data_IF_126984762914
#
_entry.id   IF_126984762914
#
_cell.length_a   1.000
_cell.length_b   1.000
_cell.length_c   1.000
_cell.angle_alpha   90.00
_cell.angle_beta   90.00
_cell.angle_gamma   90.00
#
_symmetry.space_group_name_H-M   'P 1'
#
loop_
_entity.id
_entity.type
_entity.pdbx_description
1 polymer ?
#
# COMPACT_ATOMS: atom_id res chain seq x y z
N UNK A 1 -43.28 -34.04 -39.87
CA UNK A 1 -42.06 -32.80 -40.48
C UNK A 1 -42.35 -31.51 -39.56
N UNK A 2 -43.10 -31.52 -38.08
CA UNK A 2 -43.00 -29.95 -37.85
C UNK A 2 -42.55 -29.77 -36.51
N UNK A 3 -42.11 -31.36 -35.92
CA UNK A 3 -41.49 -31.13 -34.24
C UNK A 3 -40.31 -31.11 -34.10
N UNK A 4 -39.69 -31.04 -35.00
CA UNK A 4 -37.92 -30.72 -35.02
C UNK A 4 -37.11 -29.61 -35.00
N UNK A 5 -38.26 -28.75 -35.78
CA UNK A 5 -37.84 -27.17 -35.71
C UNK A 5 -38.24 -26.63 -34.68
N UNK A 6 -39.07 -26.77 -33.57
CA UNK A 6 -39.54 -26.04 -32.26
C UNK A 6 -38.49 -26.71 -31.18
N UNK A 7 -37.76 -28.35 -31.58
CA UNK A 7 -36.41 -28.55 -30.67
C UNK A 7 -35.31 -27.83 -30.93
N UNK A 8 -35.13 -27.45 -32.32
CA UNK A 8 -33.87 -27.10 -32.26
C UNK A 8 -33.74 -25.37 -31.90
N UNK A 9 -34.76 -24.55 -31.87
CA UNK A 9 -34.74 -23.08 -31.61
C UNK A 9 -35.16 -22.76 -29.74
N UNK A 10 -35.49 -23.66 -29.50
CA UNK A 10 -35.58 -23.26 -27.56
C UNK A 10 -34.29 -23.74 -26.89
N UNK A 11 -33.41 -24.72 -27.20
CA UNK A 11 -32.16 -25.14 -26.59
C UNK A 11 -30.82 -23.70 -27.29
N UNK A 12 -31.13 -23.59 -28.14
CA UNK A 12 -30.50 -22.66 -28.80
C UNK A 12 -30.46 -21.30 -28.06
N UNK A 13 -32.35 -20.46 -27.99
CA UNK A 13 -32.36 -19.35 -27.47
C UNK A 13 -32.33 -19.73 -26.15
N UNK A 14 -32.14 -20.72 -25.27
CA UNK A 14 -31.23 -20.89 -24.31
C UNK A 14 -29.94 -21.00 -24.38
N UNK A 15 -29.35 -21.03 -25.34
CA UNK A 15 -27.69 -21.36 -25.05
C UNK A 15 -27.46 -19.34 -25.81
N UNK A 16 -28.18 -19.24 -26.44
CA UNK A 16 -27.69 -17.92 -27.04
C UNK A 16 -28.14 -16.91 -25.79
N UNK A 17 -29.00 -16.83 -24.99
CA UNK A 17 -29.68 -16.40 -23.49
C UNK A 17 -28.35 -16.32 -22.94
N UNK A 18 -28.08 -17.76 -22.63
CA UNK A 18 -26.82 -17.95 -21.81
C UNK A 18 -25.16 -17.29 -21.76
N UNK A 19 -24.97 -17.43 -23.32
CA UNK A 19 -24.15 -16.80 -23.91
C UNK A 19 -24.23 -15.10 -23.41
N UNK A 20 -25.34 -14.47 -23.87
CA UNK A 20 -25.41 -13.13 -23.42
C UNK A 20 -25.28 -12.79 -22.14
N UNK A 21 -25.64 -13.47 -21.43
CA UNK A 21 -25.60 -13.34 -19.96
C UNK A 21 -24.22 -13.40 -19.40
N UNK A 22 -23.45 -14.37 -20.37
CA UNK A 22 -22.08 -14.19 -19.65
C UNK A 22 -21.63 -13.29 -20.66
N UNK A 23 -21.57 -12.54 -21.33
CA UNK A 23 -20.86 -11.57 -22.19
C UNK A 23 -21.31 -10.42 -21.31
N UNK A 24 -22.39 -9.95 -20.63
CA UNK A 24 -22.79 -8.97 -19.84
C UNK A 24 -21.98 -9.00 -18.31
N UNK A 25 -22.07 -10.40 -17.98
CA UNK A 25 -21.76 -10.73 -16.36
C UNK A 25 -19.76 -10.27 -16.65
N UNK A 26 -19.28 -10.55 -17.81
CA UNK A 26 -17.79 -10.17 -17.86
C UNK A 26 -17.48 -8.90 -18.33
N UNK A 27 -18.76 -8.12 -18.97
CA UNK A 27 -18.51 -6.77 -18.92
C UNK A 27 -18.98 -5.69 -18.33
N UNK A 28 -19.50 -6.28 -17.20
CA UNK A 28 -19.63 -5.57 -15.47
C UNK A 28 -18.43 -5.61 -15.07
N UNK A 29 -17.44 -6.89 -14.90
CA UNK A 29 -16.63 -7.22 -14.39
C UNK A 29 -15.74 -6.47 -15.00
N UNK A 30 -15.06 -5.75 -16.25
CA UNK A 30 -14.16 -5.23 -16.83
C UNK A 30 -14.70 -3.84 -16.20
N UNK A 31 -15.58 -3.65 -16.55
CA UNK A 31 -16.03 -2.22 -16.00
C UNK A 31 -15.79 -1.76 -14.76
N UNK A 32 -16.47 -2.74 -14.15
CA UNK A 32 -15.85 -2.64 -12.65
C UNK A 32 -14.14 -2.35 -12.16
N UNK A 33 -13.12 -2.82 -12.78
CA UNK A 33 -11.94 -2.99 -12.58
C UNK A 33 -11.44 -2.11 -13.20
N UNK A 34 -11.92 -1.04 -14.34
CA UNK A 34 -11.63 0.02 -15.46
C UNK A 34 -11.97 1.41 -13.90
N UNK A 35 -13.27 1.26 -13.38
CA UNK A 35 -13.42 2.41 -12.66
C UNK A 35 -12.43 2.53 -11.30
N UNK A 36 -11.72 1.32 -10.45
CA UNK A 36 -10.89 1.01 -9.77
C UNK A 36 -9.31 1.63 -9.94
N UNK A 37 -9.33 0.93 -11.43
CA UNK A 37 -8.06 1.05 -11.95
C UNK A 37 -7.64 2.42 -12.34
N UNK A 38 -8.77 3.35 -13.11
CA UNK A 38 -8.48 4.92 -13.20
C UNK A 38 -8.32 5.29 -12.49
N UNK A 39 -8.42 5.86 -11.18
CA UNK A 39 -7.88 6.10 -9.60
C UNK A 39 -6.52 5.64 -9.32
N UNK A 40 -5.76 5.11 -10.16
CA UNK A 40 -4.59 4.25 -10.02
C UNK A 40 -3.42 5.40 -10.87
N UNK A 41 -4.35 5.02 -12.15
CA UNK A 41 -3.35 4.63 -13.83
C UNK A 41 -3.55 6.51 -14.05
N UNK A 42 -4.38 7.28 -13.80
CA UNK A 42 -4.43 8.97 -13.73
C UNK A 42 -3.32 9.41 -13.34
N UNK A 43 -2.48 8.91 -12.48
CA UNK A 43 -0.96 9.81 -12.11
C UNK A 43 -0.06 9.53 -13.66
N UNK A 44 0.22 10.63 -14.49
CA UNK A 44 1.02 10.16 -15.07
C UNK A 44 2.19 9.61 -14.20
N UNK A 45 2.70 8.66 -14.33
CA UNK A 45 3.96 8.06 -13.93
C UNK A 45 5.00 9.18 -14.43
N UNK A 46 5.64 10.16 -14.05
CA UNK A 46 6.85 11.03 -14.68
C UNK A 46 8.02 9.38 -14.26
N UNK A 47 8.24 8.70 -15.93
CA UNK A 47 9.17 7.71 -15.30
C UNK A 47 10.70 8.26 -15.33
N UNK A 48 11.16 8.39 -13.66
CA UNK A 48 12.40 9.27 -13.46
C UNK A 48 13.61 8.42 -14.73
N UNK A 49 14.05 9.34 -15.03
CA UNK A 49 15.21 8.81 -16.09
C UNK A 49 16.09 8.40 -15.19
N UNK A 50 16.84 7.48 -15.83
CA UNK A 50 18.33 6.88 -15.02
C UNK A 50 19.39 7.72 -14.66
N UNK A 51 19.62 9.12 -15.38
CA UNK A 51 20.23 9.95 -15.02
C UNK A 51 20.25 10.71 -13.76
N UNK A 52 19.20 10.76 -13.38
CA UNK A 52 18.35 11.48 -11.84
C UNK A 52 19.31 10.53 -10.93
N UNK A 53 18.53 8.99 -11.00
CA UNK A 53 19.04 7.81 -9.91
C UNK A 53 20.81 8.07 -9.89
N UNK A 54 21.18 7.97 -10.62
CA UNK A 54 22.84 8.22 -10.91
C UNK A 54 23.24 9.28 -10.19
N UNK A 55 22.41 10.77 -10.12
CA UNK A 55 22.74 12.09 -9.60
C UNK A 55 22.36 11.56 -8.21
N UNK A 56 21.29 10.63 -7.64
CA UNK A 56 20.68 10.49 -5.79
C UNK A 56 21.58 9.54 -5.78
N UNK A 57 22.27 8.50 -6.04
CA UNK A 57 23.52 7.58 -5.81
C UNK A 57 24.83 8.03 -5.55
N UNK A 58 25.23 8.59 -6.45
CA UNK A 58 26.17 9.56 -6.63
C UNK A 58 26.43 10.32 -5.24
N UNK A 59 25.10 11.07 -4.73
CA UNK A 59 24.85 11.88 -2.99
C UNK A 59 25.27 10.59 -2.02
N UNK A 60 24.74 10.02 -2.16
CA UNK A 60 24.42 8.99 -1.04
C UNK A 60 25.67 8.23 -0.87
N UNK A 61 26.99 8.38 -1.95
CA UNK A 61 27.87 7.49 -1.84
C UNK A 61 29.09 7.89 -0.73
N UNK A 62 28.74 9.05 -0.20
CA UNK A 62 29.54 9.82 1.19
C UNK A 62 29.13 9.42 2.66
N UNK A 63 29.92 8.68 2.89
CA UNK A 63 29.85 8.49 4.38
C UNK A 63 31.34 8.16 5.13
N UNK A 64 30.95 8.06 6.41
CA UNK A 64 30.56 8.88 7.29
C UNK A 64 31.01 10.02 8.00
N UNK A 65 30.38 10.75 8.89
CA UNK A 65 30.83 10.46 10.62
C UNK A 65 29.65 10.15 11.39
N UNK A 66 29.94 9.74 12.13
CA UNK A 66 29.15 9.93 13.51
C UNK A 66 28.88 10.76 14.25
N UNK A 67 27.62 11.28 14.29
CA UNK A 67 27.25 12.33 15.26
C UNK A 67 25.76 12.43 15.00
N UNK A 68 24.91 12.41 16.63
CA UNK A 68 23.47 12.97 16.39
C UNK A 68 22.93 13.84 15.99
N UNK A 69 22.69 14.69 14.56
CA UNK A 69 22.07 15.66 14.29
C UNK A 69 20.59 15.63 14.03
N UNK A 70 20.43 16.64 14.35
CA UNK A 70 18.53 17.17 13.99
C UNK A 70 18.98 18.10 12.84
N UNK A 71 18.27 17.40 11.88
CA UNK A 71 17.04 17.83 10.57
C UNK A 71 18.21 19.33 9.56
N UNK A 72 17.33 19.66 8.02
CA UNK A 72 15.84 18.64 7.60
C UNK A 72 16.68 18.41 5.66
N UNK A 73 16.37 17.54 4.97
CA UNK A 73 16.59 17.93 3.64
C UNK A 73 15.47 18.09 3.30
N UNK A 74 15.45 19.17 2.52
CA UNK A 74 14.12 19.69 1.55
C UNK A 74 14.33 19.19 0.25
N UNK A 75 13.26 18.36 -0.16
CA UNK A 75 13.03 17.64 -1.74
C UNK A 75 11.65 18.46 -2.19
N UNK A 76 11.52 19.14 -3.02
CA UNK A 76 10.14 19.30 -4.02
C UNK A 76 9.22 18.54 -3.60
N UNK A 77 7.95 19.60 -3.55
CA UNK A 77 6.93 19.58 -4.36
C UNK A 77 5.74 18.16 -3.67
N UNK A 78 5.73 18.33 -2.52
CA UNK A 78 4.32 17.98 -1.85
C UNK A 78 3.52 18.82 -0.96
N UNK A 79 2.35 18.80 -0.76
CA UNK A 79 1.91 19.67 0.52
C UNK A 79 2.77 19.27 1.66
N UNK A 80 3.21 19.96 2.34
CA UNK A 80 3.61 19.61 3.84
C UNK A 80 2.62 18.63 4.52
N UNK A 81 3.24 17.45 4.27
CA UNK A 81 2.82 16.63 5.24
C UNK A 81 3.34 16.43 6.52
N UNK A 82 2.37 17.11 7.51
CA UNK A 82 2.93 16.86 8.62
C UNK A 82 2.95 15.66 9.13
N UNK A 83 3.38 14.54 8.33
CA UNK A 83 3.83 12.92 8.82
C UNK A 83 5.24 12.83 8.55
N UNK A 84 5.80 12.29 9.61
CA UNK A 84 7.39 11.95 10.39
C UNK A 84 7.15 10.83 10.21
N UNK A 85 8.28 10.19 10.14
CA UNK A 85 9.05 8.92 9.74
C UNK A 85 9.39 8.76 11.05
N UNK A 86 9.93 7.27 11.63
CA UNK A 86 10.06 6.53 13.17
C UNK A 86 10.51 4.89 12.32
N UNK A 87 11.21 5.01 13.21
CA UNK A 87 12.39 3.92 12.71
C UNK A 87 11.65 2.82 14.22
N UNK A 88 11.59 1.74 14.00
CA UNK A 88 11.54 0.58 15.02
C UNK A 88 11.93 -0.51 15.03
N UNK A 89 12.36 -1.38 16.02
CA UNK A 89 12.96 -2.79 15.52
C UNK A 89 11.79 -4.03 14.23
N UNK A 90 10.97 -3.61 14.26
CA UNK A 90 10.15 -4.53 13.41
C UNK A 90 9.81 -3.63 12.41
N UNK A 91 10.42 -2.31 11.86
CA UNK A 91 10.19 -1.74 10.81
C UNK A 91 10.21 0.20 10.66
N UNK A 92 9.86 0.41 10.23
CA UNK A 92 9.34 1.98 9.28
C UNK A 92 7.80 2.33 9.16
N UNK A 93 7.74 3.53 10.74
CA UNK A 93 6.16 3.80 10.57
C UNK A 93 6.58 5.09 10.17
N UNK A 94 5.33 5.81 9.13
CA UNK A 94 5.39 6.74 8.65
C UNK A 94 3.86 7.62 9.37
N UNK A 95 3.99 9.05 10.30
CA UNK A 95 2.58 9.36 10.82
C UNK A 95 2.38 10.70 10.93
N UNK A 96 1.47 11.33 10.76
CA UNK A 96 0.75 12.61 11.81
C UNK A 96 0.02 12.48 12.23
N UNK A 97 -0.32 13.73 13.35
CA UNK A 97 -1.14 13.30 14.45
C UNK A 97 -2.46 13.00 14.21
N UNK A 98 -2.53 12.71 13.09
CA UNK A 98 -4.06 12.40 12.43
C UNK A 98 -4.50 10.83 12.52
N UNK A 99 -3.35 9.80 11.78
CA UNK A 99 -3.20 8.94 11.76
C UNK A 99 -1.68 8.57 11.06
N UNK A 100 -1.23 6.86 11.41
CA UNK A 100 -0.47 6.20 10.75
C UNK A 100 -0.40 6.08 9.42
N UNK A 101 -0.06 7.23 8.61
CA UNK A 101 -0.15 6.72 7.32
C UNK A 101 0.54 5.49 6.21
N UNK A 102 1.47 4.63 7.04
CA UNK A 102 2.46 4.00 6.26
C UNK A 102 2.84 3.49 7.28
N UNK A 103 3.05 1.89 6.96
CA UNK A 103 3.79 1.24 7.79
C UNK A 103 4.82 0.34 6.86
N UNK A 104 6.24 -0.27 7.00
CA UNK A 104 6.55 -1.12 6.28
C UNK A 104 7.76 -1.71 7.13
N UNK A 105 7.67 -3.38 7.24
CA UNK A 105 8.19 -4.27 8.33
C UNK A 105 9.82 -4.60 7.83
N UNK A 106 10.95 -4.53 8.60
CA UNK A 106 11.77 -4.91 8.44
C UNK A 106 11.85 -6.11 7.91
N UNK A 107 13.04 -7.00 7.77
CA UNK A 107 13.35 -8.06 6.90
C UNK A 107 13.18 -9.29 8.32
N UNK A 108 12.49 -10.15 8.23
CA UNK A 108 12.20 -10.83 9.08
C UNK A 108 10.46 -10.97 10.28
N UNK A 109 9.78 -9.70 9.72
CA UNK A 109 8.53 -8.97 10.33
C UNK A 109 7.40 -8.99 9.18
N UNK A 110 6.56 -9.19 9.47
CA UNK A 110 5.43 -8.69 8.80
C UNK A 110 4.43 -7.89 9.40
N UNK A 111 3.15 -7.11 8.72
CA UNK A 111 2.75 -6.30 9.77
C UNK A 111 1.38 -7.17 9.81
N UNK A 112 1.24 -7.11 11.36
CA UNK A 112 0.01 -7.72 11.85
C UNK A 112 -1.37 -7.55 11.68
N UNK A 113 -1.41 -6.01 12.17
CA UNK A 113 -2.20 -4.94 12.57
C UNK A 113 -1.97 -4.08 12.34
N UNK A 114 -2.69 -2.63 11.62
CA UNK A 114 -2.63 -1.34 11.40
C UNK A 114 -4.21 -0.56 11.26
N UNK A 115 -4.40 0.03 12.54
CA UNK A 115 -5.30 1.39 12.28
C UNK A 115 -4.59 2.61 12.44
N UNK A 116 -5.40 3.83 12.23
CA UNK A 116 -5.22 4.90 12.45
C UNK A 116 -4.13 5.73 13.62
N UNK A 117 -4.40 5.08 14.80
CA UNK A 117 -3.41 5.10 16.19
C UNK A 117 -2.65 3.93 16.29
N UNK A 118 -3.33 2.78 15.88
CA UNK A 118 -1.85 1.39 16.39
C UNK A 118 -1.44 0.77 15.11
N UNK A 119 -0.01 0.04 15.41
CA UNK A 119 0.21 -1.21 14.76
C UNK A 119 0.85 -1.97 15.45
N UNK A 120 1.29 -3.19 14.69
CA UNK A 120 1.98 -4.68 14.93
C UNK A 120 2.74 -4.72 14.27
N UNK A 121 3.75 -5.14 14.26
CA UNK A 121 4.77 -5.49 13.80
C UNK A 121 4.80 -7.09 14.36
N UNK A 122 4.87 -8.37 13.85
CA UNK A 122 5.36 -9.40 14.12
C UNK A 122 6.09 -10.27 13.11
N UNK A 123 6.61 -11.22 14.11
CA UNK A 123 8.15 -11.79 13.50
C UNK A 123 7.49 -12.93 12.94
N UNK A 124 7.77 -13.55 11.47
CA UNK A 124 7.51 -14.37 10.71
C UNK A 124 8.21 -15.80 11.23
N UNK A 125 9.47 -16.35 11.75
CA UNK A 125 9.69 -17.25 12.06
C UNK A 125 9.36 -17.61 13.46
N UNK A 126 9.08 -16.26 14.36
CA UNK A 126 8.59 -16.65 15.87
C UNK A 126 7.51 -15.52 15.83
N UNK A 127 6.36 -15.66 16.61
CA UNK A 127 5.38 -15.17 16.70
C UNK A 127 5.12 -13.88 17.77
N UNK A 128 5.96 -14.77 18.96
CA UNK A 128 6.16 -14.13 19.68
C UNK A 128 6.83 -12.92 20.24
N UNK A 129 7.77 -12.88 18.68
CA UNK A 129 8.79 -11.29 18.53
C UNK A 129 7.52 -10.42 17.88
N UNK A 130 7.30 -9.76 18.98
CA UNK A 130 5.90 -8.33 18.95
C UNK A 130 6.45 -6.92 19.20
N UNK A 131 6.51 -6.28 17.69
CA UNK A 131 6.44 -5.03 18.15
C UNK A 131 5.39 -4.08 18.30
N UNK A 132 5.03 -3.31 19.16
CA UNK A 132 3.68 -2.97 19.01
C UNK A 132 3.85 -1.17 19.06
N UNK A 133 3.45 -0.46 18.44
CA UNK A 133 3.37 0.85 17.74
C UNK A 133 1.97 1.74 17.88
N UNK A 134 2.12 2.84 19.23
CA UNK A 134 0.90 3.75 19.50
C UNK A 134 1.58 5.07 19.12
N UNK A 135 0.45 5.61 18.38
CA UNK A 135 0.52 6.60 17.58
C UNK A 135 -0.19 7.51 18.92
N UNK A 136 0.96 9.29 19.48
CA UNK A 136 0.29 10.08 20.29
C UNK A 136 0.64 11.37 19.42
N UNK A 137 0.13 12.21 19.89
CA UNK A 137 0.09 14.13 19.19
C UNK A 137 0.22 14.70 20.12
N UNK A 138 1.40 15.38 20.80
CA UNK A 138 1.61 16.55 21.64
C UNK A 138 2.04 17.74 21.04
N UNK A 139 1.35 18.69 20.74
CA UNK A 139 1.60 20.15 20.38
C UNK A 139 1.60 19.98 19.20
N UNK A 140 0.81 19.39 18.16
CA UNK A 140 0.69 19.10 17.04
C UNK A 140 2.53 18.59 16.27
N UNK A 141 2.55 17.65 16.91
CA UNK A 141 4.00 17.00 16.74
C UNK A 141 3.62 15.44 16.88
N UNK A 142 3.47 13.96 16.10
CA UNK A 142 3.00 12.93 16.02
C UNK A 142 4.13 12.51 16.89
N UNK A 143 4.58 11.31 17.86
CA UNK A 143 4.73 10.64 18.78
C UNK A 143 4.43 9.37 18.44
N UNK A 144 5.62 8.64 18.07
CA UNK A 144 5.23 6.89 18.36
C UNK A 144 5.81 6.39 19.21
N UNK A 145 5.01 5.85 20.39
CA UNK A 145 5.53 4.97 21.10
C UNK A 145 5.48 3.65 20.91
N UNK A 146 6.76 3.14 20.93
CA UNK A 146 7.28 1.52 20.45
C UNK A 146 7.32 0.37 22.07
N UNK A 147 6.29 -1.01 22.14
CA UNK A 147 6.84 -1.31 22.66
C UNK A 147 7.08 -2.63 22.52
N UNK A 148 8.11 -3.15 22.43
CA UNK A 148 8.84 -4.72 22.74
C UNK A 148 8.27 -5.80 23.33
N UNK A 149 7.45 -6.78 22.91
CA UNK A 149 7.14 -8.18 23.89
C UNK A 149 8.26 -9.06 23.51
N UNK A 150 8.92 -9.75 23.91
CA UNK A 150 10.18 -10.88 23.56
C UNK A 150 10.00 -11.73 25.03
N UNK A 151 8.86 -12.85 24.75
CA UNK A 151 8.96 -13.68 25.97
C UNK A 151 10.20 -14.30 25.93
#
# INVERSE_FOLDING_TARGET
MRLLDRLGRRPMVIVAGWIVAAVLAVLVGVVGIGVVGAGLTSRPGVSISERDVEIALGSASASPPLTPSRAPSTGVGAPASSAQSFATAGGTVVADCERIEAMSPAQGYAIHEQDDHQGEFRGIRDDHDRVKVELTCSGGVPQVRVRTEDD
#
